data_IF_829094305992
#
_entry.id   IF_829094305992
#
_cell.length_a   1.000
_cell.length_b   1.000
_cell.length_c   1.000
_cell.angle_alpha   90.00
_cell.angle_beta   90.00
_cell.angle_gamma   90.00
#
_symmetry.space_group_name_H-M   'P 1'
#
loop_
_entity.id
_entity.type
_entity.pdbx_description
1 polymer ?
#
# COMPACT_ATOMS: atom_id res chain seq x y z
N UNK A 1 13.07 15.66 14.73
CA UNK A 1 13.24 14.95 13.61
C UNK A 1 14.05 15.40 12.16
N UNK A 2 14.46 14.55 11.24
CA UNK A 2 15.31 14.54 10.34
C UNK A 2 15.01 15.81 9.67
N UNK A 3 15.20 17.18 8.62
CA UNK A 3 14.75 17.97 7.74
C UNK A 3 14.21 17.41 6.74
N UNK A 4 14.21 16.16 6.16
CA UNK A 4 13.65 15.53 5.17
C UNK A 4 12.38 14.78 5.21
N UNK A 5 11.99 14.90 6.76
CA UNK A 5 10.77 13.92 6.50
C UNK A 5 9.69 14.48 6.51
N UNK A 6 9.92 15.75 7.22
CA UNK A 6 8.98 17.27 7.51
C UNK A 6 8.90 17.61 5.76
N UNK A 7 9.55 17.33 4.94
CA UNK A 7 9.48 18.24 3.97
C UNK A 7 8.93 17.13 3.16
N UNK A 8 9.15 15.78 3.43
CA UNK A 8 8.49 14.78 2.73
C UNK A 8 6.67 14.96 3.07
N UNK A 9 6.29 15.46 4.52
CA UNK A 9 4.75 15.48 5.34
C UNK A 9 4.22 16.51 4.16
N UNK A 10 5.20 17.57 4.18
CA UNK A 10 4.81 18.42 3.94
C UNK A 10 3.99 18.58 2.17
N UNK A 11 5.25 17.72 1.68
CA UNK A 11 5.14 17.26 0.00
C UNK A 11 3.41 16.43 -0.09
N UNK A 12 3.32 15.90 0.35
CA UNK A 12 2.08 14.86 0.40
C UNK A 12 0.97 15.95 0.91
N UNK A 13 0.90 16.20 2.23
CA UNK A 13 -0.04 16.82 2.63
C UNK A 13 -0.78 17.76 1.62
N UNK A 14 0.66 18.85 1.09
CA UNK A 14 0.41 19.97 -0.52
C UNK A 14 0.29 19.35 -1.83
N UNK A 15 -0.54 17.95 -2.01
CA UNK A 15 -0.62 17.59 -3.11
C UNK A 15 -1.87 16.34 -2.43
N UNK A 16 -1.72 16.02 -1.52
CA UNK A 16 -3.37 15.07 -1.26
C UNK A 16 -4.27 15.71 -0.22
N UNK A 17 -3.48 16.64 -0.02
CA UNK A 17 -4.41 17.60 1.53
C UNK A 17 -5.50 16.17 2.06
N UNK A 18 -6.64 16.33 2.48
CA UNK A 18 -7.82 15.28 3.15
C UNK A 18 -7.23 14.04 2.65
N UNK A 19 -7.15 13.88 1.85
CA UNK A 19 -6.66 11.95 1.31
C UNK A 19 -5.32 11.32 1.95
N UNK A 20 -4.75 12.60 2.18
CA UNK A 20 -3.24 11.85 3.47
C UNK A 20 -3.38 11.59 4.51
N UNK A 21 -3.81 10.52 4.84
CA UNK A 21 -3.70 9.09 5.92
C UNK A 21 -2.88 9.16 6.92
N UNK A 22 -1.66 8.94 6.61
CA UNK A 22 -0.66 8.73 7.68
C UNK A 22 0.92 8.99 7.19
N UNK A 23 1.97 9.28 7.88
CA UNK A 23 2.97 8.54 7.23
C UNK A 23 4.09 8.08 8.51
N UNK A 24 4.45 7.04 8.37
CA UNK A 24 5.59 6.13 9.69
C UNK A 24 6.84 6.30 9.22
N UNK A 25 7.58 6.82 9.77
CA UNK A 25 9.25 6.06 9.80
C UNK A 25 9.33 5.00 10.29
N UNK A 26 9.61 3.66 9.87
CA UNK A 26 10.33 2.68 10.92
C UNK A 26 11.99 3.14 10.98
N UNK A 27 12.51 2.59 11.96
CA UNK A 27 14.07 2.37 12.41
C UNK A 27 14.32 1.36 13.04
N UNK A 28 15.72 0.80 13.42
CA UNK A 28 16.54 -0.57 14.07
C UNK A 28 15.23 -0.15 15.53
N UNK A 29 15.32 1.16 16.37
CA UNK A 29 14.60 0.99 17.25
C UNK A 29 13.29 1.18 17.77
N UNK A 30 12.58 1.14 16.42
CA UNK A 30 11.04 1.11 15.91
C UNK A 30 10.59 1.76 15.43
N UNK A 31 9.91 2.82 15.59
CA UNK A 31 8.96 3.39 14.88
C UNK A 31 8.82 5.10 15.33
N UNK A 32 8.37 6.36 14.47
CA UNK A 32 8.19 7.01 14.45
C UNK A 32 6.86 7.45 13.95
N UNK A 33 5.44 7.82 14.23
CA UNK A 33 4.34 8.55 13.36
C UNK A 33 5.06 10.06 12.70
N UNK A 34 4.85 10.51 11.78
CA UNK A 34 5.23 11.36 10.86
C UNK A 34 4.55 12.39 10.91
N UNK A 35 3.17 11.86 10.45
CA UNK A 35 1.98 12.31 10.83
C UNK A 35 0.64 11.44 10.76
N UNK A 36 -0.50 11.45 11.07
CA UNK A 36 -1.57 10.83 11.14
C UNK A 36 -2.78 11.62 11.38
N UNK A 37 -3.98 11.20 10.23
CA UNK A 37 -4.89 11.86 10.55
C UNK A 37 -6.04 11.30 11.38
N UNK A 38 -6.96 12.00 12.48
CA UNK A 38 -7.44 11.92 13.37
C UNK A 38 -8.36 10.67 13.59
N UNK A 39 -9.06 10.48 12.01
CA UNK A 39 -10.05 9.42 11.90
C UNK A 39 -9.10 7.73 12.11
N UNK A 40 -7.89 8.15 11.54
CA UNK A 40 -7.35 6.64 10.95
C UNK A 40 -6.60 6.64 12.86
N UNK A 41 -6.34 7.32 14.02
CA UNK A 41 -5.65 7.43 15.26
C UNK A 41 -6.38 6.47 16.02
N UNK A 42 -7.04 5.53 15.50
CA UNK A 42 -7.79 5.00 16.30
C UNK A 42 -6.73 3.83 17.19
N UNK A 43 -7.35 2.89 18.51
CA UNK A 43 -6.88 1.69 18.81
C UNK A 43 -6.44 0.63 18.35
N UNK A 44 -7.54 0.41 17.22
CA UNK A 44 -7.09 -0.53 16.29
C UNK A 44 -5.67 -0.77 15.27
N UNK A 45 -5.43 0.80 15.17
CA UNK A 45 -4.57 0.98 14.35
C UNK A 45 -3.34 1.01 14.93
N UNK A 46 -2.75 1.53 16.69
CA UNK A 46 -2.20 1.23 17.47
C UNK A 46 -1.83 -0.07 17.78
N UNK A 47 -2.49 -0.84 17.67
CA UNK A 47 -2.60 -2.31 17.90
C UNK A 47 -2.22 -3.11 16.51
N UNK A 48 -2.20 -2.70 15.33
CA UNK A 48 -1.72 -2.84 14.37
C UNK A 48 -0.27 -2.49 13.87
N UNK A 49 0.14 -1.23 14.12
CA UNK A 49 1.21 -0.46 13.72
C UNK A 49 2.42 -1.28 13.77
N UNK A 50 3.02 -2.12 14.93
CA UNK A 50 4.51 -2.70 15.20
C UNK A 50 4.21 -3.78 14.20
N UNK A 51 2.83 -4.53 14.07
CA UNK A 51 3.20 -5.69 12.76
C UNK A 51 2.99 -5.29 11.73
N UNK A 52 2.54 -3.95 11.34
CA UNK A 52 2.78 -3.10 9.98
C UNK A 52 4.75 -2.85 9.59
N UNK A 53 4.81 -2.52 10.72
CA UNK A 53 5.92 -2.10 10.19
C UNK A 53 7.40 -3.47 10.38
N UNK A 54 7.18 -4.38 11.31
CA UNK A 54 7.81 -6.03 11.17
C UNK A 54 7.39 -6.46 9.60
N UNK A 55 6.10 -6.25 8.56
CA UNK A 55 6.08 -6.59 7.60
C UNK A 55 6.28 -6.10 6.66
N UNK A 56 6.82 -4.53 6.65
CA UNK A 56 7.36 -3.44 5.89
C UNK A 56 8.99 -4.03 6.14
N UNK A 57 9.82 -4.40 7.45
CA UNK A 57 10.90 -4.70 7.68
C UNK A 57 11.27 -6.09 6.50
N UNK A 58 10.02 -6.67 6.86
CA UNK A 58 10.63 -8.12 5.82
C UNK A 58 9.78 -8.22 4.44
N UNK A 59 9.67 -7.34 3.96
CA UNK A 59 9.01 -7.02 2.35
C UNK A 59 10.47 -6.93 1.66
N UNK A 60 9.63 -7.87 0.62
CA UNK A 60 10.76 -8.74 -0.62
C UNK A 60 10.25 -8.30 -1.99
N UNK A 61 11.04 -7.20 -2.55
CA UNK A 61 9.94 -6.89 -4.14
C UNK A 61 9.64 -8.12 -4.87
N UNK A 62 9.45 -8.26 -6.16
CA UNK A 62 9.03 -9.52 -6.79
C UNK A 62 10.09 -9.72 -7.78
N UNK A 63 11.09 -7.94 -7.58
CA UNK A 63 12.20 -8.33 -8.71
C UNK A 63 13.61 -7.55 -8.02
N UNK A 64 14.70 -8.12 -7.85
CA UNK A 64 15.77 -7.74 -7.66
C UNK A 64 16.48 -7.31 -9.09
N UNK A 65 17.33 -6.09 -8.80
CA UNK A 65 18.44 -5.50 -10.14
C UNK A 65 19.27 -6.54 -10.15
N UNK A 66 19.37 -7.71 -9.53
CA UNK A 66 20.85 -8.40 -9.56
C UNK A 66 20.03 -9.68 -10.55
N UNK A 67 18.81 -9.44 -10.43
CA UNK A 67 18.09 -10.47 -11.34
C UNK A 67 17.72 -10.49 -12.36
N UNK A 68 17.40 -8.99 -12.62
CA UNK A 68 16.78 -8.29 -13.96
C UNK A 68 16.96 -6.94 -13.69
N UNK A 69 18.97 -7.09 -14.40
CA UNK A 69 19.45 -5.27 -14.09
C UNK A 69 18.47 -4.22 -14.49
N UNK A 70 18.16 -4.57 -15.75
CA UNK A 70 17.07 -3.31 -16.84
C UNK A 70 15.91 -2.71 -16.35
N UNK A 71 15.88 -2.86 -15.04
CA UNK A 71 14.51 -2.43 -14.27
C UNK A 71 15.34 -0.87 -13.60
N UNK A 72 16.50 -1.39 -13.46
CA UNK A 72 17.23 -0.28 -12.26
C UNK A 72 16.91 -0.68 -10.69
N UNK A 73 17.21 0.53 -9.75
CA UNK A 73 17.23 0.23 -8.61
C UNK A 73 15.71 0.70 -8.19
N UNK A 74 15.18 -0.27 -7.41
CA UNK A 74 13.84 0.06 -6.78
C UNK A 74 13.53 1.15 -6.40
N UNK A 75 12.49 2.16 -6.83
CA UNK A 75 12.36 3.31 -6.09
C UNK A 75 11.78 3.15 -4.52
N UNK A 76 10.75 2.65 -4.81
CA UNK A 76 9.50 2.51 -4.02
C UNK A 76 8.55 1.21 -4.21
N UNK A 77 7.42 0.82 -3.08
CA UNK A 77 6.14 -0.06 -3.83
C UNK A 77 5.45 0.57 -3.09
N UNK A 78 4.22 -0.18 -4.29
CA UNK A 78 2.82 0.66 -3.92
C UNK A 78 1.84 -0.43 -3.77
N UNK A 79 1.17 -0.75 -2.62
CA UNK A 79 0.03 -1.56 -2.28
C UNK A 79 -1.00 -0.68 -2.69
N UNK A 80 -2.36 -1.33 -3.28
CA UNK A 80 -3.92 -0.83 -2.99
C UNK A 80 -4.51 -1.71 -2.91
N UNK A 81 -5.06 -0.81 -1.41
CA UNK A 81 -5.94 -1.72 -0.60
C UNK A 81 -7.43 -0.97 -1.00
N UNK A 82 -8.77 -1.92 -1.02
CA UNK A 82 -9.93 -1.22 -0.86
C UNK A 82 -10.60 0.06 -0.83
N UNK A 83 -9.77 0.70 0.24
CA UNK A 83 -9.84 1.93 0.66
C UNK A 83 -9.01 3.00 1.03
N UNK A 84 -7.56 1.74 0.71
CA UNK A 84 -6.24 3.18 0.72
C UNK A 84 -5.14 2.66 0.01
N UNK A 85 -4.39 3.62 -0.64
CA UNK A 85 -2.84 3.22 -1.16
C UNK A 85 -2.34 3.30 -0.07
N UNK A 86 -0.98 2.69 0.16
CA UNK A 86 0.29 2.75 0.66
C UNK A 86 1.36 2.41 -0.07
N UNK A 87 2.27 3.47 0.42
CA UNK A 87 3.21 3.25 -0.55
C UNK A 87 4.59 3.15 0.52
N UNK A 88 5.91 2.40 0.18
CA UNK A 88 6.20 1.67 0.79
C UNK A 88 7.74 2.35 0.13
N UNK A 89 8.60 3.10 1.21
CA UNK A 89 9.91 4.33 0.20
C UNK A 89 10.88 3.45 1.54
N UNK A 90 11.78 2.47 0.77
CA UNK A 90 13.33 1.73 1.82
C UNK A 90 13.87 2.64 1.59
N UNK A 91 14.53 2.87 2.59
CA UNK A 91 16.14 3.60 2.41
C UNK A 91 17.22 2.53 3.18
N UNK A 92 16.98 1.58 3.50
CA UNK A 92 18.27 0.40 4.61
C UNK A 92 17.13 -0.56 4.55
N UNK A 93 17.72 -1.64 4.62
CA UNK A 93 17.09 -2.85 5.47
C UNK A 93 15.97 -3.05 6.50
N UNK A 94 16.38 -2.07 7.52
CA UNK A 94 15.57 -2.02 8.58
C UNK A 94 15.08 -0.22 8.86
N UNK A 95 15.33 0.58 7.61
CA UNK A 95 14.64 1.87 7.87
C UNK A 95 13.97 2.13 6.41
N UNK A 96 12.63 2.73 6.46
CA UNK A 96 11.67 3.65 5.54
C UNK A 96 10.48 4.05 6.16
N UNK A 97 10.04 4.87 5.01
CA UNK A 97 8.68 5.17 5.13
C UNK A 97 7.68 4.98 4.39
N UNK A 98 6.35 4.39 5.64
CA UNK A 98 5.63 4.30 4.66
C UNK A 98 4.29 5.60 4.76
N UNK A 99 3.66 5.76 4.15
CA UNK A 99 3.10 7.05 3.53
C UNK A 99 1.38 6.06 3.21
N UNK A 100 0.65 6.48 4.30
CA UNK A 100 -0.83 5.73 3.66
C UNK A 100 -1.86 7.02 3.13
N UNK A 101 -2.44 7.12 1.90
CA UNK A 101 -3.36 7.64 0.88
C UNK A 101 -4.97 7.20 0.96
N UNK A 102 -5.81 8.00 1.07
CA UNK A 102 -7.05 7.37 0.48
C UNK A 102 -7.02 6.63 -0.91
N UNK A 103 -8.02 5.69 -1.24
CA UNK A 103 -7.50 5.21 -2.74
C UNK A 103 -7.76 5.83 -3.63
N UNK A 104 -8.86 6.69 -3.72
CA UNK A 104 -8.94 8.37 -4.29
C UNK A 104 -7.88 9.34 -4.67
N UNK A 105 -6.75 9.21 -3.92
CA UNK A 105 -5.14 10.07 -5.03
C UNK A 105 -4.63 8.77 -5.75
N UNK A 106 -4.87 7.60 -5.74
CA UNK A 106 -4.04 6.35 -6.53
C UNK A 106 -4.98 6.50 -8.39
N UNK A 107 -5.88 7.00 -8.47
CA UNK A 107 -6.53 7.17 -9.90
C UNK A 107 -6.08 6.29 -10.70
N UNK A 108 -4.95 7.25 -11.59
CA UNK A 108 -4.16 6.35 -12.25
C UNK A 108 -3.89 5.13 -12.08
N UNK A 109 -3.15 4.35 -11.11
CA UNK A 109 -2.40 3.15 -11.15
C UNK A 109 -3.92 2.71 -10.34
N UNK A 110 -4.55 3.00 -9.66
CA UNK A 110 -6.07 1.99 -9.09
C UNK A 110 -6.86 1.85 -10.16
N UNK A 111 -7.18 2.90 -11.15
CA UNK A 111 -8.37 2.50 -11.97
C UNK A 111 -7.52 1.50 -12.86
N UNK A 112 -6.57 1.07 -13.42
CA UNK A 112 -5.76 0.30 -14.35
C UNK A 112 -6.16 -0.87 -13.49
N UNK A 113 -5.48 -1.18 -12.18
CA UNK A 113 -5.20 -2.41 -11.03
C UNK A 113 -7.02 -2.73 -11.87
N UNK A 114 -7.77 -1.63 -11.34
CA UNK A 114 -9.41 -2.12 -11.15
C UNK A 114 -9.83 -2.46 -12.31
N UNK A 115 -9.32 -2.42 -13.56
CA UNK A 115 -10.08 -2.86 -15.02
C UNK A 115 -8.85 -4.43 -15.06
N UNK A 116 -8.07 -4.17 -14.47
CA UNK A 116 -7.30 -5.48 -14.49
C UNK A 116 -8.09 -7.04 -14.00
N UNK A 117 -8.47 -6.39 -12.78
CA UNK A 117 -9.06 -7.07 -11.91
C UNK A 117 -10.39 -7.60 -12.22
N UNK A 118 -11.28 -6.70 -12.85
CA UNK A 118 -12.66 -6.74 -13.57
C UNK A 118 -12.73 -7.92 -14.76
N UNK A 119 -11.65 -7.81 -15.85
CA UNK A 119 -11.18 -9.06 -16.68
C UNK A 119 -10.63 -10.17 -15.96
N UNK A 120 -10.68 -10.44 -15.18
CA UNK A 120 -9.93 -11.62 -14.16
C UNK A 120 -10.88 -12.48 -13.76
N UNK A 121 -12.16 -11.62 -12.66
CA UNK A 121 -13.43 -11.80 -12.55
C UNK A 121 -14.44 -12.40 -13.49
N UNK A 122 -14.36 -11.35 -14.65
CA UNK A 122 -15.38 -11.74 -15.63
C UNK A 122 -15.02 -13.20 -16.22
N UNK A 123 -14.00 -13.88 -16.39
CA UNK A 123 -14.17 -15.35 -16.80
C UNK A 123 -14.20 -16.26 -15.56
N UNK A 124 -14.87 -15.80 -14.16
CA UNK A 124 -15.42 -17.16 -13.33
C UNK A 124 -16.82 -17.28 -13.48
N UNK A 125 -17.31 -16.98 -14.48
CA UNK A 125 -18.67 -17.37 -14.47
C UNK A 125 -18.89 -18.77 -14.69
N UNK A 126 -19.15 -19.55 -13.36
CA UNK A 126 -19.36 -20.80 -13.62
C UNK A 126 -20.80 -20.72 -14.44
N UNK A 127 -20.52 -21.95 -15.57
CA UNK A 127 -21.40 -22.66 -16.37
C UNK A 127 -22.63 -23.40 -15.21
N UNK A 128 -23.60 -22.70 -15.64
CA UNK A 128 -25.15 -23.02 -14.99
C UNK A 128 -25.28 -24.57 -14.64
N UNK A 129 -25.09 -24.85 -13.67
CA UNK A 129 -26.04 -26.66 -13.48
C UNK A 129 -27.24 -26.41 -13.42
N UNK A 130 -28.26 -26.25 -14.82
CA UNK A 130 -29.32 -26.03 -14.92
C UNK A 130 -29.39 -27.34 -15.88
N UNK A 131 -30.29 -28.37 -15.13
CA UNK A 131 -30.18 -29.66 -15.15
C UNK A 131 -31.52 -30.06 -14.46
N UNK A 132 -32.93 -29.56 -14.26
CA UNK A 132 -34.12 -30.02 -13.86
C UNK A 132 -34.58 -31.25 -15.26
N UNK A 133 -35.69 -31.52 -14.23
CA UNK A 133 -36.66 -32.64 -14.97
C UNK A 133 -35.77 -34.30 -15.42
N UNK A 134 -36.50 -35.14 -14.26
CA UNK A 134 -37.42 -35.65 -14.27
C UNK A 134 -37.38 -37.39 -15.23
N UNK A 135 -38.09 -38.15 -14.21
CA UNK A 135 -38.91 -39.17 -14.35
C UNK A 135 -37.67 -41.10 -14.41
N UNK A 136 -37.49 -41.87 -13.54
CA UNK A 136 -38.80 -42.52 -13.26
C UNK A 136 -38.75 -43.24 -11.98
#
# INVERSE_FOLDING_TARGET
MAEKYERLVRLVENRAGDAFRGAIRYHDGGHTILYLRDDVATDAFRDAVDGLIERARAYEPLSHPESYPNLGATQASVELYEVAAVIHFREGPNTGVLVSLDRDVAQGLGAFVTRCTSVLVEDGGIEGSDGVESSD
#
